data_IF_579106564786
#
_entry.id   IF_579106564786
#
_cell.length_a   1.000
_cell.length_b   1.000
_cell.length_c   1.000
_cell.angle_alpha   90.00
_cell.angle_beta   90.00
_cell.angle_gamma   90.00
#
_symmetry.space_group_name_H-M   'P 1'
#
loop_
_entity.id
_entity.type
_entity.pdbx_description
1 polymer ?
#
# COMPACT_ATOMS: atom_id res chain seq x y z
N UNK A 1 -3.79 -1.53 -26.20
CA UNK A 1 -3.43 -0.23 -26.36
C UNK A 1 -2.34 -0.55 -28.02
N UNK A 2 -3.57 -0.67 -28.91
CA UNK A 2 -2.73 -1.38 -29.96
C UNK A 2 -3.13 -0.93 -31.35
N UNK A 3 -3.48 0.48 -31.20
CA UNK A 3 -3.47 1.27 -32.15
C UNK A 3 -2.59 2.48 -32.25
N UNK A 4 -1.21 2.81 -32.76
CA UNK A 4 -1.04 3.66 -33.47
C UNK A 4 -1.19 4.85 -32.91
N UNK A 5 -2.21 5.35 -33.15
CA UNK A 5 -3.15 6.62 -32.61
C UNK A 5 -2.92 7.23 -31.24
N UNK A 6 -3.07 6.11 -30.44
CA UNK A 6 -3.06 5.47 -29.00
C UNK A 6 -1.81 5.87 -28.27
N UNK A 7 -0.64 4.98 -29.22
CA UNK A 7 0.84 5.15 -28.95
C UNK A 7 1.26 6.86 -28.78
N UNK A 8 0.61 7.58 -29.53
CA UNK A 8 1.44 8.90 -29.78
C UNK A 8 1.17 9.66 -28.49
N UNK A 9 -0.26 9.49 -28.39
CA UNK A 9 -1.04 10.39 -26.44
C UNK A 9 -0.13 10.06 -25.90
N UNK A 10 0.70 8.81 -25.30
CA UNK A 10 1.93 8.71 -24.68
C UNK A 10 3.06 8.78 -24.91
N UNK A 11 3.17 9.86 -25.72
CA UNK A 11 4.37 10.01 -26.03
C UNK A 11 4.31 11.74 -25.95
N UNK A 12 3.53 11.91 -26.00
CA UNK A 12 3.01 13.61 -25.49
C UNK A 12 3.17 13.95 -24.18
N UNK A 13 3.17 13.09 -23.04
CA UNK A 13 3.18 13.06 -21.82
C UNK A 13 4.72 13.24 -21.35
N UNK A 14 5.15 13.85 -21.01
CA UNK A 14 6.50 13.95 -20.59
C UNK A 14 6.32 13.94 -18.61
N UNK A 15 7.68 12.93 -18.01
CA UNK A 15 8.33 13.28 -16.98
C UNK A 15 7.86 13.90 -15.91
N UNK A 16 7.41 13.48 -14.90
CA UNK A 16 7.08 14.60 -13.73
C UNK A 16 8.70 14.87 -13.12
N UNK A 17 9.00 15.69 -12.99
CA UNK A 17 10.08 16.64 -11.77
C UNK A 17 10.03 16.16 -11.40
N UNK A 18 11.04 15.55 -10.76
CA UNK A 18 10.81 15.64 -9.44
C UNK A 18 10.77 14.13 -8.24
N UNK A 19 10.67 13.18 -9.23
CA UNK A 19 9.86 12.04 -9.16
C UNK A 19 11.57 11.10 -8.87
N UNK A 20 11.42 10.00 -7.77
CA UNK A 20 12.72 9.54 -7.62
C UNK A 20 12.29 7.84 -7.88
N UNK A 21 13.34 7.07 -8.11
CA UNK A 21 12.93 5.85 -7.89
C UNK A 21 12.44 5.23 -6.60
N UNK A 22 11.76 3.93 -7.17
CA UNK A 22 11.05 3.35 -5.54
C UNK A 22 11.70 3.01 -5.11
N UNK A 23 11.82 2.71 -3.40
CA UNK A 23 12.55 2.01 -2.46
C UNK A 23 11.73 0.79 -1.62
N UNK A 24 12.37 0.06 -0.81
CA UNK A 24 11.64 -0.72 0.30
C UNK A 24 10.01 -0.06 -0.20
N UNK A 25 9.63 -0.82 -1.03
CA UNK A 25 8.06 -0.61 -0.93
C UNK A 25 7.33 -1.95 -0.46
N UNK A 26 7.72 -3.28 -0.22
CA UNK A 26 7.25 -4.21 0.25
C UNK A 26 7.94 -4.82 1.61
N UNK A 27 8.71 -3.49 2.30
CA UNK A 27 9.17 -3.91 3.43
C UNK A 27 8.53 -3.03 4.68
N UNK A 28 7.48 -4.30 5.45
CA UNK A 28 6.66 -3.60 6.35
C UNK A 28 7.77 -2.84 7.86
N UNK A 29 8.79 -2.39 7.63
CA UNK A 29 9.26 -0.90 9.15
C UNK A 29 9.27 0.18 7.74
N UNK A 30 9.27 0.16 7.28
CA UNK A 30 8.79 1.48 6.45
C UNK A 30 7.31 2.02 6.62
N UNK A 31 6.38 0.62 7.46
CA UNK A 31 5.23 1.18 7.39
C UNK A 31 4.87 2.11 8.86
N UNK A 32 4.29 3.70 8.86
CA UNK A 32 4.48 4.39 9.57
C UNK A 32 3.73 5.79 9.87
N UNK A 33 3.44 6.37 10.75
CA UNK A 33 2.84 7.23 10.77
C UNK A 33 3.57 8.83 10.48
N UNK A 34 5.26 8.90 10.46
CA UNK A 34 5.84 9.56 10.95
C UNK A 34 5.33 11.10 10.25
N UNK A 35 5.45 10.84 8.49
CA UNK A 35 4.40 11.90 7.91
C UNK A 35 2.95 12.19 8.08
N UNK A 36 2.46 11.61 9.15
CA UNK A 36 1.20 12.59 9.70
C UNK A 36 1.17 13.67 10.60
N UNK A 37 0.98 14.85 10.51
CA UNK A 37 1.01 16.02 11.34
C UNK A 37 -0.18 16.04 12.52
N UNK A 38 -0.13 16.26 13.79
CA UNK A 38 -1.08 16.60 14.94
C UNK A 38 0.07 16.42 16.23
N UNK A 39 -0.74 16.35 17.23
CA UNK A 39 -0.52 16.03 18.43
C UNK A 39 -0.08 14.61 18.49
N UNK A 40 1.07 14.41 19.49
CA UNK A 40 1.15 12.73 19.93
C UNK A 40 0.03 11.33 19.93
N UNK A 41 -0.26 11.07 19.18
CA UNK A 41 -1.38 9.74 19.42
C UNK A 41 -2.33 9.69 18.66
N UNK A 42 -2.43 11.09 17.97
CA UNK A 42 -3.79 11.74 17.37
C UNK A 42 -4.20 10.87 16.08
N UNK A 43 -2.41 10.19 15.19
CA UNK A 43 -3.10 9.18 14.27
C UNK A 43 -2.61 7.95 14.15
N UNK A 44 -2.20 7.89 15.54
CA UNK A 44 -1.94 6.00 16.28
C UNK A 44 -2.65 5.21 15.26
N UNK A 45 -2.56 3.89 14.89
CA UNK A 45 -2.94 2.99 14.09
C UNK A 45 -3.20 3.37 12.61
N UNK A 46 -2.58 4.74 11.90
CA UNK A 46 -2.95 5.04 10.41
C UNK A 46 -1.09 4.72 10.27
N UNK A 47 -1.43 3.56 9.39
CA UNK A 47 0.06 3.12 8.92
C UNK A 47 0.20 3.65 7.35
N UNK A 48 0.83 4.43 6.75
CA UNK A 48 0.98 4.89 5.81
C UNK A 48 2.13 4.01 4.73
N UNK A 49 1.33 3.41 4.01
CA UNK A 49 2.07 2.64 2.60
C UNK A 49 3.18 3.21 1.99
N UNK A 50 4.85 2.68 2.49
CA UNK A 50 5.71 3.18 1.52
C UNK A 50 5.39 3.65 -0.04
N UNK A 51 4.78 3.11 -0.37
CA UNK A 51 3.92 3.72 -1.85
C UNK A 51 3.59 4.88 -1.82
N UNK A 52 2.56 4.79 -0.52
CA UNK A 52 1.83 6.55 -0.69
C UNK A 52 2.75 7.50 -0.59
N UNK A 53 3.72 7.39 0.81
CA UNK A 53 5.22 7.79 1.40
C UNK A 53 6.32 8.19 -0.05
N UNK A 54 5.70 7.55 -1.25
CA UNK A 54 6.79 8.05 -2.25
C UNK A 54 6.02 8.31 -4.04
N UNK A 55 4.44 8.38 -3.12
CA UNK A 55 3.63 8.63 -4.51
C UNK A 55 4.56 9.48 -5.34
N UNK A 56 4.54 9.47 -6.67
CA UNK A 56 4.80 10.30 -7.68
C UNK A 56 3.87 11.75 -7.65
N UNK A 57 4.12 12.73 -7.89
CA UNK A 57 2.94 14.11 -8.22
C UNK A 57 3.95 14.44 -8.86
N UNK A 58 3.36 15.68 -9.95
CA UNK A 58 4.40 16.26 -10.53
C UNK A 58 4.77 17.87 -9.06
N UNK A 59 5.16 18.94 -9.57
CA UNK A 59 5.96 19.73 -9.56
C UNK A 59 4.64 21.03 -8.87
N UNK A 60 3.89 20.58 -9.27
CA UNK A 60 1.94 21.20 -8.69
C UNK A 60 1.86 21.09 -6.66
N UNK A 61 2.63 20.15 -6.39
CA UNK A 61 3.20 19.99 -5.00
C UNK A 61 4.13 20.72 -4.26
N UNK A 62 5.02 21.14 -5.28
CA UNK A 62 6.25 21.94 -4.46
C UNK A 62 6.59 23.41 -5.08
N UNK A 63 5.38 23.70 -5.09
CA UNK A 63 5.81 25.33 -5.73
C UNK A 63 5.01 26.16 -5.67
N UNK A 64 4.52 27.09 -5.99
CA UNK A 64 3.50 28.15 -6.44
C UNK A 64 3.65 28.00 -7.95
N UNK A 65 3.34 26.84 -8.32
CA UNK A 65 3.05 27.10 -9.92
C UNK A 65 1.59 27.67 -10.05
N UNK A 66 1.94 28.72 -10.70
CA UNK A 66 0.89 29.62 -11.08
C UNK A 66 0.04 29.05 -12.28
N UNK A 67 -0.67 27.67 -11.91
CA UNK A 67 -1.75 27.33 -13.07
C UNK A 67 -2.35 28.11 -13.13
N UNK A 68 -2.32 28.71 -14.85
CA UNK A 68 -3.35 29.54 -15.33
C UNK A 68 -4.75 28.90 -15.80
N UNK A 69 -5.00 27.85 -16.27
CA UNK A 69 -5.75 26.85 -16.66
C UNK A 69 -6.19 25.50 -15.58
N UNK A 70 -7.30 24.45 -16.41
CA UNK A 70 -7.91 23.42 -15.68
C UNK A 70 -6.71 22.76 -16.75
N UNK A 71 -6.42 23.09 -18.06
CA UNK A 71 -5.72 22.33 -19.07
C UNK A 71 -4.29 21.86 -18.31
N UNK A 72 -3.73 23.21 -17.90
CA UNK A 72 -2.29 23.45 -16.62
C UNK A 72 -2.50 22.20 -16.00
N UNK A 73 -3.16 22.46 -14.78
CA UNK A 73 -3.63 21.30 -14.04
C UNK A 73 -3.38 20.02 -14.33
N UNK A 74 -4.46 19.30 -15.11
CA UNK A 74 -4.80 18.05 -16.00
C UNK A 74 -3.19 18.01 -16.30
N UNK A 75 -2.53 18.63 -17.19
CA UNK A 75 -1.33 18.08 -17.97
C UNK A 75 -0.54 17.41 -16.66
N UNK A 76 -0.22 18.63 -15.44
CA UNK A 76 0.59 18.33 -14.54
C UNK A 76 0.26 17.15 -13.56
N UNK A 77 -1.01 16.66 -13.19
CA UNK A 77 -1.79 15.51 -12.80
C UNK A 77 -1.35 14.49 -13.99
N UNK A 78 -1.64 14.68 -15.10
CA UNK A 78 -1.16 13.57 -16.07
C UNK A 78 0.57 13.10 -16.10
N UNK A 79 1.49 14.25 -16.02
CA UNK A 79 3.19 13.65 -16.02
C UNK A 79 3.11 13.03 -14.89
N UNK A 80 2.41 13.31 -13.48
CA UNK A 80 2.92 12.63 -11.87
C UNK A 80 2.32 11.70 -12.30
N UNK A 81 1.34 11.09 -13.28
CA UNK A 81 0.74 9.94 -13.12
C UNK A 81 1.40 8.66 -13.72
N UNK A 82 1.95 9.31 -15.29
CA UNK A 82 2.85 8.49 -15.73
C UNK A 82 3.98 8.31 -15.34
N UNK A 83 4.48 9.43 -14.53
CA UNK A 83 6.02 8.99 -13.74
C UNK A 83 5.65 7.69 -12.65
N UNK A 84 4.56 7.98 -12.01
CA UNK A 84 4.36 6.60 -11.02
C UNK A 84 4.42 5.19 -11.46
N UNK A 85 3.53 5.64 -12.53
CA UNK A 85 3.39 3.63 -13.60
C UNK A 85 4.51 3.82 -14.01
N UNK A 86 5.41 4.67 -14.44
CA UNK A 86 6.94 4.58 -14.94
C UNK A 86 7.85 3.34 -13.50
N UNK A 87 8.18 4.18 -12.95
CA UNK A 87 8.75 3.79 -11.38
C UNK A 87 8.28 2.57 -10.47
N UNK A 88 6.97 2.90 -10.54
CA UNK A 88 6.45 1.73 -10.16
C UNK A 88 6.66 -0.06 -11.02
N UNK A 89 6.39 0.31 -12.16
CA UNK A 89 7.23 -0.88 -13.19
C UNK A 89 8.64 -0.98 -13.10
N UNK A 90 9.55 -0.25 -13.23
CA UNK A 90 10.53 -0.60 -13.22
C UNK A 90 11.50 -0.90 -11.46
N UNK A 91 10.52 -0.70 -10.14
CA UNK A 91 10.40 -1.56 -9.20
C UNK A 91 10.46 -3.27 -9.12
N UNK A 92 9.03 -2.87 -9.58
CA UNK A 92 8.69 -4.74 -9.60
C UNK A 92 8.93 -5.42 -11.36
N UNK A 93 9.79 -5.24 -11.39
CA UNK A 93 10.26 -5.56 -12.99
C UNK A 93 10.68 -7.50 -12.93
N UNK A 94 9.54 -7.92 -13.45
CA UNK A 94 9.28 -9.07 -13.61
C UNK A 94 8.43 -9.62 -12.73
N UNK A 95 7.23 -8.84 -12.34
CA UNK A 95 6.07 -8.90 -11.43
C UNK A 95 5.14 -7.80 -11.56
N UNK A 96 4.50 -7.88 -12.90
CA UNK A 96 3.50 -7.34 -13.40
C UNK A 96 2.46 -7.18 -12.43
N UNK A 97 2.07 -8.37 -12.08
CA UNK A 97 0.68 -8.48 -11.07
C UNK A 97 0.96 -7.50 -10.09
N UNK A 98 2.20 -7.56 -9.01
CA UNK A 98 2.37 -6.50 -8.11
C UNK A 98 2.32 -4.90 -8.24
N UNK A 99 3.28 -4.78 -9.98
CA UNK A 99 3.21 -3.60 -10.32
C UNK A 99 1.56 -3.59 -10.92
N UNK A 100 0.71 -3.62 -11.29
CA UNK A 100 -0.76 -3.67 -11.44
C UNK A 100 -1.34 -2.67 -10.19
N UNK A 101 -0.97 -3.80 -8.93
CA UNK A 101 -1.63 -3.71 -8.03
C UNK A 101 -1.31 -1.90 -7.46
N UNK A 102 0.21 -2.12 -6.97
CA UNK A 102 0.70 -0.72 -6.77
C UNK A 102 0.28 0.41 -7.61
N UNK A 103 -0.11 -0.04 -9.03
CA UNK A 103 -0.55 1.29 -9.78
C UNK A 103 -1.65 1.64 -9.53
N UNK A 104 -2.95 0.34 -8.94
CA UNK A 104 -4.57 0.65 -8.85
C UNK A 104 -4.15 1.72 -7.23
N UNK A 105 -3.52 0.94 -6.55
CA UNK A 105 -3.40 1.57 -5.30
C UNK A 105 -3.30 3.18 -5.34
N UNK A 106 -2.07 3.64 -6.28
CA UNK A 106 -1.05 4.62 -6.31
C UNK A 106 -2.97 5.21 -7.41
N UNK A 107 -3.15 5.18 -8.04
CA UNK A 107 -4.46 5.28 -8.62
C UNK A 107 -5.94 5.77 -7.72
N UNK A 108 -6.16 5.20 -6.75
CA UNK A 108 -6.69 5.39 -5.99
C UNK A 108 -6.59 6.53 -4.82
N UNK A 109 -5.60 6.67 -4.48
CA UNK A 109 -4.42 7.70 -3.37
C UNK A 109 -4.75 9.14 -4.54
N UNK A 110 -4.54 9.03 -5.75
CA UNK A 110 -4.79 10.03 -6.64
C UNK A 110 -6.49 10.80 -6.63
N UNK A 111 -7.02 9.66 -6.74
CA UNK A 111 -8.24 10.31 -6.45
C UNK A 111 -8.96 10.74 -4.90
N UNK A 112 -8.23 10.36 -3.93
CA UNK A 112 -8.54 10.93 -2.93
C UNK A 112 -7.55 12.23 -2.44
N UNK A 113 -6.50 12.81 -3.00
CA UNK A 113 -5.59 13.52 -2.98
C UNK A 113 -6.60 15.11 -3.91
N UNK A 114 -7.06 14.33 -5.09
CA UNK A 114 -7.55 15.32 -5.73
C UNK A 114 -8.91 15.87 -5.14
N UNK A 115 -9.79 14.70 -4.73
CA UNK A 115 -10.63 15.11 -3.84
C UNK A 115 -10.83 15.97 -2.66
N UNK A 116 -9.50 16.27 -2.43
CA UNK A 116 -8.79 16.66 -0.79
C UNK A 116 -9.93 15.19 0.63
N UNK A 117 -9.99 14.06 -0.31
CA UNK A 117 -10.00 13.27 0.70
C UNK A 117 -8.86 12.55 1.66
N UNK A 118 -7.65 12.13 1.32
CA UNK A 118 -6.56 12.16 1.57
C UNK A 118 -6.09 12.23 2.75
N UNK A 119 -5.75 10.81 3.87
CA UNK A 119 -5.64 11.34 5.06
C UNK A 119 -4.04 11.58 5.31
N UNK A 120 -3.04 11.44 4.33
CA UNK A 120 -1.80 12.39 4.41
C UNK A 120 -2.38 13.73 4.15
N UNK A 121 -2.27 14.09 5.57
CA UNK A 121 -2.41 15.90 5.42
C UNK A 121 -1.15 17.05 5.45
N UNK A 122 -0.13 16.45 4.95
CA UNK A 122 1.04 16.94 4.64
C UNK A 122 0.63 18.35 3.67
N UNK A 123 1.35 19.80 4.15
CA UNK A 123 0.58 21.17 3.56
C UNK A 123 1.06 20.95 1.70
N UNK A 124 1.56 19.99 1.45
CA UNK A 124 2.06 20.16 -0.37
C UNK A 124 0.81 19.54 -1.22
N UNK A 125 0.22 18.27 -0.56
CA UNK A 125 -0.74 17.73 -1.05
C UNK A 125 -2.30 18.31 -0.96
N UNK A 126 -2.32 18.75 0.40
CA UNK A 126 -3.42 19.36 1.05
C UNK A 126 -4.16 20.87 -0.41
N UNK A 127 -3.12 21.26 -0.65
CA UNK A 127 -3.06 22.57 -1.76
C UNK A 127 -3.77 22.03 -2.92
N UNK A 128 -3.17 20.60 -3.45
CA UNK A 128 -4.26 20.29 -4.62
C UNK A 128 -5.44 20.45 -4.78
N UNK A 129 -6.54 20.43 -3.87
CA UNK A 129 -7.56 20.42 -3.88
C UNK A 129 -8.01 21.54 -4.10
N UNK A 130 -7.52 22.49 -2.87
CA UNK A 130 -7.81 24.13 -2.83
C UNK A 130 -7.29 24.75 -4.48
N UNK A 131 -6.05 24.26 -5.18
CA UNK A 131 -5.19 24.61 -6.54
C UNK A 131 -6.63 24.27 -7.34
N UNK A 132 -7.22 23.34 -7.20
CA UNK A 132 -7.91 22.99 -8.26
C UNK A 132 -9.72 23.58 -8.42
N UNK A 133 -9.77 23.89 -7.04
CA UNK A 133 -11.06 25.13 -6.58
C UNK A 133 -11.43 25.87 -7.32
N UNK A 134 -9.92 26.81 -6.83
CA UNK A 134 -9.93 28.36 -7.10
C UNK A 134 -9.90 27.95 -9.26
N UNK A 135 -9.32 27.03 -9.66
CA UNK A 135 -9.47 27.31 -11.30
C UNK A 135 -10.84 26.72 -11.91
N UNK A 136 -11.28 26.08 -10.74
CA UNK A 136 -13.33 25.72 -11.23
C UNK A 136 -13.74 26.89 -10.74
N UNK A 137 -13.44 27.76 -10.09
CA UNK A 137 -14.04 29.02 -9.75
C UNK A 137 -14.00 29.73 -10.73
N UNK A 138 -12.89 30.10 -11.41
CA UNK A 138 -12.27 31.05 -12.80
C UNK A 138 -12.84 30.45 -13.61
N UNK A 139 -12.63 29.30 -14.29
CA UNK A 139 -13.23 28.78 -15.45
C UNK A 139 -14.63 28.02 -15.99
N UNK A 140 -15.36 27.84 -15.05
CA UNK A 140 -16.42 27.21 -15.14
C UNK A 140 -17.38 28.15 -14.32
N UNK A 141 -17.18 29.43 -13.66
CA UNK A 141 -18.22 30.21 -12.68
C UNK A 141 -18.44 28.55 -11.54
N UNK A 142 -17.49 27.60 -11.04
CA UNK A 142 -17.88 27.01 -9.64
C UNK A 142 -18.98 25.94 -9.96
N UNK A 143 -19.32 26.20 -11.74
CA UNK A 143 -20.71 25.07 -12.02
C UNK A 143 -19.86 23.27 -11.22
N UNK A 144 -18.51 23.32 -11.73
CA UNK A 144 -18.41 21.96 -11.08
C UNK A 144 -17.35 22.21 -9.83
N UNK A 145 -17.43 21.06 -9.59
CA UNK A 145 -16.61 20.18 -8.52
C UNK A 145 -15.46 19.53 -8.60
N UNK A 146 -14.40 18.97 -7.44
CA UNK A 146 -13.05 18.59 -7.58
C UNK A 146 -13.71 17.22 -8.17
N UNK A 147 -14.81 16.22 -7.42
CA UNK A 147 -15.46 15.15 -8.32
C UNK A 147 -15.94 14.79 -9.36
N UNK A 148 -16.52 15.99 -9.74
CA UNK A 148 -16.82 16.19 -11.46
C UNK A 148 -15.85 16.33 -12.53
N UNK A 149 -14.84 16.70 -11.75
CA UNK A 149 -13.19 16.79 -12.62
C UNK A 149 -12.42 15.69 -12.44
N UNK A 150 -12.41 14.86 -11.18
CA UNK A 150 -12.13 13.37 -11.38
C UNK A 150 -12.62 12.92 -12.37
N UNK A 151 -14.29 12.80 -12.17
CA UNK A 151 -15.11 11.82 -12.79
C UNK A 151 -14.60 11.91 -14.76
N UNK A 152 -14.78 13.32 -14.65
CA UNK A 152 -14.40 13.53 -15.81
C UNK A 152 -12.62 12.92 -16.98
N UNK A 153 -11.73 13.10 -15.36
CA UNK A 153 -10.34 12.79 -15.74
C UNK A 153 -9.53 11.68 -15.40
N UNK A 154 -10.67 10.91 -14.91
CA UNK A 154 -10.00 9.54 -14.17
C UNK A 154 -9.21 8.43 -15.53
N UNK A 155 -10.35 8.54 -16.70
CA UNK A 155 -9.58 7.64 -17.75
C UNK A 155 -8.32 7.97 -17.99
N UNK A 156 -8.18 9.66 -18.27
CA UNK A 156 -6.60 10.03 -18.79
C UNK A 156 -5.63 9.42 -17.70
N UNK A 157 -5.96 9.59 -16.52
CA UNK A 157 -5.25 9.44 -15.22
C UNK A 157 -4.75 7.95 -15.96
N UNK A 158 -5.38 6.81 -15.85
CA UNK A 158 -5.12 5.62 -15.72
C UNK A 158 -4.25 5.27 -16.88
N UNK A 159 -4.49 5.82 -17.95
CA UNK A 159 -4.02 5.75 -19.22
C UNK A 159 -2.65 5.76 -19.00
N UNK A 160 -2.57 7.05 -18.40
CA UNK A 160 -1.01 8.17 -17.94
C UNK A 160 -0.01 7.17 -17.24
N UNK A 161 -0.90 6.48 -16.38
CA UNK A 161 -0.02 5.05 -15.49
C UNK A 161 0.14 4.34 -16.24
N UNK A 162 -0.48 3.55 -16.97
CA UNK A 162 -0.94 2.70 -17.95
C UNK A 162 0.77 3.09 -19.36
N UNK A 163 0.58 4.20 -19.61
CA UNK A 163 1.84 4.45 -20.72
C UNK A 163 3.15 4.76 -19.94
N UNK A 164 3.08 5.08 -18.78
CA UNK A 164 4.46 5.01 -18.21
C UNK A 164 4.94 3.71 -17.15
N UNK A 165 4.12 2.83 -17.38
CA UNK A 165 4.28 0.98 -16.88
C UNK A 165 5.21 0.58 -18.60
N UNK A 166 4.22 1.21 -19.37
CA UNK A 166 4.81 0.79 -21.03
C UNK A 166 6.59 1.03 -20.91
N UNK A 167 6.55 2.51 -20.61
CA UNK A 167 7.66 2.71 -20.82
C UNK A 167 8.80 2.53 -19.94
N UNK A 168 8.67 1.63 -18.91
CA UNK A 168 9.26 0.87 -17.91
C UNK A 168 10.08 -0.38 -18.47
N UNK A 169 10.73 -0.03 -19.78
CA UNK A 169 11.17 -1.31 -20.29
C UNK A 169 10.91 -1.80 -21.83
N UNK A 170 9.71 -1.22 -22.31
CA UNK A 170 8.77 -1.20 -23.43
C UNK A 170 7.91 -2.85 -23.27
N UNK A 171 7.24 -2.60 -21.66
CA UNK A 171 6.47 -3.60 -21.18
C UNK A 171 5.35 -3.60 -22.50
N UNK A 172 4.96 -5.00 -22.75
CA UNK A 172 3.02 -5.29 -22.95
C UNK A 172 2.35 -5.01 -22.22
N UNK A 173 1.31 -4.04 -22.06
CA UNK A 173 0.22 -4.03 -21.42
C UNK A 173 -0.98 -4.91 -21.91
N UNK A 174 -1.21 -5.57 -21.04
CA UNK A 174 -2.47 -6.73 -21.27
C UNK A 174 -3.46 -5.81 -21.39
N UNK A 175 -4.44 -6.15 -22.06
CA UNK A 175 -6.28 -5.48 -22.64
C UNK A 175 -6.86 -5.59 -21.39
N UNK A 176 -6.88 -6.54 -20.62
CA UNK A 176 -8.03 -6.25 -19.33
C UNK A 176 -7.50 -5.18 -18.28
N UNK A 177 -6.40 -4.63 -18.32
CA UNK A 177 -5.62 -3.14 -17.64
C UNK A 177 -5.87 -2.24 -17.96
N UNK A 178 -6.55 -2.19 -19.30
CA UNK A 178 -7.17 -0.78 -19.76
C UNK A 178 -8.86 -0.27 -18.90
N UNK A 179 -9.16 -1.47 -18.26
CA UNK A 179 -10.73 -1.44 -17.77
C UNK A 179 -9.90 -0.59 -16.31
N UNK A 180 -10.93 0.46 -16.38
CA UNK A 180 -10.26 1.58 -14.88
C UNK A 180 -10.59 0.90 -13.53
N UNK A 181 -9.59 1.36 -12.97
CA UNK A 181 -10.19 0.40 -11.47
C UNK A 181 -11.38 1.18 -10.84
N UNK A 182 -12.19 0.23 -10.72
CA UNK A 182 -13.55 0.44 -9.59
C UNK A 182 -13.36 1.51 -8.97
N UNK A 183 -14.37 2.87 -9.06
CA UNK A 183 -14.47 4.05 -8.26
C UNK A 183 -15.15 3.94 -6.86
N UNK A 184 -16.05 2.87 -6.61
CA UNK A 184 -16.76 2.47 -5.38
C UNK A 184 -15.86 1.85 -4.53
N UNK A 185 -14.92 3.26 -4.17
CA UNK A 185 -13.83 2.67 -3.24
C UNK A 185 -13.96 2.44 -1.70
N UNK A 186 -13.39 1.66 -1.21
CA UNK A 186 -13.80 1.39 0.48
C UNK A 186 -13.03 2.64 1.15
N UNK A 187 -13.47 3.43 2.35
CA UNK A 187 -12.26 4.64 2.79
C UNK A 187 -11.15 3.95 2.57
N UNK A 188 -10.21 5.55 2.00
CA UNK A 188 -8.73 5.10 2.29
C UNK A 188 -7.76 4.26 3.26
N UNK A 189 -8.38 4.64 3.81
CA UNK A 189 -7.73 3.47 5.40
C UNK A 189 -7.94 1.98 5.28
N UNK A 190 -9.32 2.01 4.83
CA UNK A 190 -9.12 0.23 4.58
C UNK A 190 -8.14 -0.18 3.10
N UNK A 191 -8.53 0.95 2.14
CA UNK A 191 -7.56 0.53 1.06
C UNK A 191 -6.23 -0.40 1.66
N UNK A 192 -5.36 0.95 2.82
CA UNK A 192 -4.16 0.75 3.51
C UNK A 192 -4.08 -0.47 4.04
N UNK A 193 -4.93 -0.90 4.50
CA UNK A 193 -4.89 -1.88 5.64
C UNK A 193 -4.99 -3.39 4.69
N UNK A 194 -5.65 -3.23 3.70
CA UNK A 194 -5.28 -4.36 2.51
C UNK A 194 -4.42 -4.80 1.78
N UNK A 195 -3.78 -3.57 1.72
CA UNK A 195 -2.15 -3.31 1.32
C UNK A 195 -1.22 -4.09 2.14
N UNK A 196 -0.97 -3.59 3.29
CA UNK A 196 -0.74 -4.02 4.35
C UNK A 196 -0.97 -5.52 4.71
N UNK A 197 -1.95 -5.84 4.90
CA UNK A 197 -2.41 -7.25 5.37
C UNK A 197 -1.84 -8.14 3.99
N UNK A 198 -2.07 -7.58 2.84
CA UNK A 198 -1.16 -8.33 1.88
C UNK A 198 0.06 -8.89 1.75
N UNK A 199 0.82 -7.88 2.22
CA UNK A 199 2.35 -7.39 2.33
C UNK A 199 2.51 -8.48 3.47
N UNK A 200 1.90 -8.34 4.49
CA UNK A 200 2.13 -9.07 5.91
C UNK A 200 1.89 -10.57 5.78
N UNK A 201 0.79 -11.07 5.10
CA UNK A 201 0.90 -12.38 4.55
C UNK A 201 1.60 -13.08 4.02
N UNK A 202 2.07 -12.53 2.68
CA UNK A 202 3.37 -12.54 1.62
C UNK A 202 4.65 -13.17 2.65
N UNK A 203 5.16 -12.22 3.30
CA UNK A 203 6.29 -12.24 4.63
C UNK A 203 5.93 -13.51 5.31
N UNK A 204 4.66 -13.47 5.96
CA UNK A 204 4.53 -14.40 7.24
C UNK A 204 4.98 -15.95 6.67
N UNK A 205 4.04 -16.37 5.24
CA UNK A 205 4.44 -17.47 4.84
C UNK A 205 5.87 -18.00 4.16
N UNK A 206 6.54 -16.75 4.01
CA UNK A 206 8.19 -16.94 3.24
C UNK A 206 8.99 -17.29 5.10
N UNK A 207 8.27 -16.62 6.09
CA UNK A 207 9.11 -17.55 7.55
C UNK A 207 8.41 -18.39 7.79
N UNK A 208 7.27 -18.40 7.78
CA UNK A 208 6.96 -20.23 8.02
C UNK A 208 6.98 -21.41 7.66
N UNK A 209 7.69 -21.05 6.05
CA UNK A 209 8.49 -21.92 5.20
C UNK A 209 10.36 -21.88 5.74
N UNK A 210 10.44 -21.35 5.95
CA UNK A 210 12.09 -21.11 6.56
C UNK A 210 12.40 -21.63 7.79
N UNK A 211 11.08 -22.16 9.14
CA UNK A 211 10.92 -22.08 9.59
C UNK A 211 10.85 -24.11 9.87
N UNK A 212 10.30 -23.96 9.06
CA UNK A 212 9.37 -25.76 8.50
C UNK A 212 10.82 -26.38 7.81
N UNK A 213 11.55 -26.07 6.94
CA UNK A 213 12.49 -26.41 6.20
C UNK A 213 13.52 -26.51 7.53
N UNK A 214 14.64 -25.57 7.80
CA UNK A 214 15.10 -25.78 9.47
C UNK A 214 14.94 -26.52 9.99
N UNK A 215 13.98 -26.23 10.53
CA UNK A 215 13.35 -27.09 11.87
C UNK A 215 13.03 -28.75 11.37
N UNK A 216 12.91 -29.22 10.24
CA UNK A 216 12.16 -30.47 10.31
C UNK A 216 12.84 -31.52 10.84
N UNK A 217 13.80 -31.24 11.58
CA UNK A 217 14.86 -32.84 12.33
C UNK A 217 14.62 -32.08 13.62
N UNK A 218 14.37 -30.75 14.10
CA UNK A 218 14.70 -30.47 15.74
C UNK A 218 13.73 -30.92 16.59
N UNK A 219 13.82 -31.53 17.11
CA UNK A 219 12.66 -31.98 18.23
C UNK A 219 12.45 -31.08 19.42
N UNK A 220 14.22 -30.65 20.11
CA UNK A 220 13.99 -30.14 21.22
C UNK A 220 15.64 -28.87 20.41
N UNK A 221 15.57 -28.07 20.83
CA UNK A 221 16.38 -27.01 20.89
C UNK A 221 17.77 -27.03 22.31
N UNK A 222 16.90 -27.67 23.48
CA UNK A 222 17.74 -27.77 24.23
C UNK A 222 18.74 -28.71 24.17
N UNK A 223 18.21 -29.53 23.94
CA UNK A 223 19.21 -31.14 23.73
C UNK A 223 20.71 -31.10 23.08
N UNK A 224 20.65 -29.93 22.45
CA UNK A 224 22.14 -30.50 21.57
C UNK A 224 22.32 -28.86 20.82
N UNK A 225 22.85 -27.89 21.55
CA UNK A 225 22.92 -26.56 21.31
C UNK A 225 23.77 -26.21 20.41
N UNK A 226 24.75 -27.44 20.41
CA UNK A 226 26.36 -27.48 19.41
C UNK A 226 25.92 -27.63 18.01
N UNK A 227 25.08 -28.68 17.81
CA UNK A 227 24.18 -29.61 16.44
C UNK A 227 24.22 -28.31 15.78
N UNK A 228 24.79 -28.23 14.45
CA UNK A 228 24.60 -26.98 13.26
C UNK A 228 22.89 -27.05 12.79
N UNK A 229 22.53 -27.81 12.89
CA UNK A 229 21.13 -27.96 12.32
C UNK A 229 20.00 -27.51 13.55
N UNK A 230 20.36 -27.31 14.84
CA UNK A 230 20.11 -27.33 16.19
C UNK A 230 20.25 -25.27 16.02
N UNK A 231 21.20 -25.21 15.72
CA UNK A 231 21.86 -23.11 15.42
C UNK A 231 20.56 -23.12 14.29
N UNK A 232 20.77 -23.64 12.97
CA UNK A 232 20.12 -23.13 12.12
C UNK A 232 18.41 -22.75 12.62
N UNK A 233 17.91 -23.78 12.94
CA UNK A 233 16.39 -23.71 13.46
C UNK A 233 15.82 -22.67 14.44
N UNK A 234 17.50 -22.60 15.46
CA UNK A 234 16.90 -21.79 16.34
C UNK A 234 17.11 -20.52 15.83
N UNK A 235 17.65 -20.09 14.74
CA UNK A 235 17.71 -19.15 13.95
C UNK A 235 16.97 -18.52 13.25
N UNK A 236 16.37 -19.51 13.09
CA UNK A 236 14.77 -18.86 12.06
C UNK A 236 14.13 -18.56 12.93
N UNK A 237 13.75 -19.59 13.93
CA UNK A 237 12.88 -19.30 14.88
C UNK A 237 12.83 -17.95 15.66
N UNK A 238 14.26 -17.73 15.91
CA UNK A 238 14.70 -15.97 16.29
C UNK A 238 13.90 -15.10 15.37
N UNK A 239 14.24 -15.36 14.19
CA UNK A 239 13.85 -14.30 12.95
C UNK A 239 12.17 -14.37 13.53
N UNK A 240 11.23 -15.32 12.94
CA UNK A 240 10.08 -15.28 12.66
C UNK A 240 9.50 -14.59 14.40
N UNK A 241 10.47 -15.05 15.55
CA UNK A 241 9.41 -14.28 16.99
C UNK A 241 9.68 -12.81 16.68
N UNK A 242 11.12 -12.24 16.39
CA UNK A 242 11.33 -10.81 15.97
C UNK A 242 10.55 -10.14 15.29
N UNK A 243 10.14 -10.72 14.09
CA UNK A 243 9.44 -10.54 13.31
C UNK A 243 7.76 -10.27 13.52
N UNK A 244 7.40 -11.61 13.98
CA UNK A 244 5.56 -11.83 14.46
C UNK A 244 5.63 -10.46 15.47
N UNK A 245 6.51 -10.09 16.79
CA UNK A 245 6.53 -9.27 17.49
C UNK A 245 6.11 -7.88 17.01
N UNK A 246 6.99 -7.38 16.12
CA UNK A 246 7.41 -6.42 15.31
C UNK A 246 5.90 -5.96 14.80
N UNK A 247 5.43 -7.28 13.60
CA UNK A 247 3.97 -7.02 13.34
C UNK A 247 3.02 -6.55 13.88
N UNK A 248 2.72 -7.88 15.16
CA UNK A 248 1.68 -7.44 15.75
C UNK A 248 1.67 -5.64 16.66
N UNK A 249 2.65 -5.36 16.99
CA UNK A 249 2.89 -3.91 17.16
C UNK A 249 1.84 -3.00 16.47
N UNK A 250 2.28 -3.18 15.05
CA UNK A 250 1.64 -2.71 13.96
C UNK A 250 0.00 -3.53 13.79
N UNK A 251 -0.55 -4.73 13.92
CA UNK A 251 -1.27 -5.19 13.62
C UNK A 251 -2.63 -4.41 15.13
N UNK A 252 -1.85 -4.33 16.49
CA UNK A 252 -2.61 -4.28 17.80
C UNK A 252 -3.49 -2.12 17.16
N UNK A 253 -2.25 -1.43 16.73
CA UNK A 253 -2.67 -0.05 16.41
C UNK A 253 -3.37 0.03 15.57
N UNK A 254 -3.44 -0.69 14.00
CA UNK A 254 -4.49 -0.75 13.04
C UNK A 254 -5.74 -1.08 13.55
N UNK A 255 -5.96 -2.03 14.91
CA UNK A 255 -7.13 -2.91 15.23
C UNK A 255 -7.46 -2.13 15.96
N UNK A 256 -7.20 -1.08 16.84
CA UNK A 256 -7.60 0.05 17.67
C UNK A 256 -8.00 0.93 16.90
N UNK A 257 -7.22 1.61 15.80
CA UNK A 257 -7.91 2.29 15.18
C UNK A 257 -8.90 1.81 14.40
N UNK A 258 -8.78 1.15 13.78
CA UNK A 258 -10.37 0.48 13.01
C UNK A 258 -11.42 0.39 14.03
N UNK A 259 -11.52 0.14 15.26
CA UNK A 259 -12.53 0.17 16.04
C UNK A 259 -13.05 1.60 16.55
N UNK A 260 -11.88 2.62 16.78
CA UNK A 260 -12.27 3.85 17.03
C UNK A 260 -13.23 4.23 15.53
N UNK A 261 -12.88 4.33 14.15
CA UNK A 261 -13.67 4.89 13.35
C UNK A 261 -14.49 4.05 12.65
N UNK A 262 -14.51 2.57 13.61
CA UNK A 262 -15.79 2.14 13.58
C UNK A 262 -17.27 2.90 14.33
N UNK A 263 -16.81 3.27 15.67
CA UNK A 263 -17.44 4.69 16.40
C UNK A 263 -17.84 5.77 15.33
N UNK A 264 -17.17 5.48 14.28
CA UNK A 264 -17.40 7.12 13.87
C UNK A 264 -18.19 7.04 12.45
N UNK A 265 -19.05 7.92 11.77
CA UNK A 265 -18.87 8.22 10.18
C UNK A 265 -18.19 7.86 9.03
N UNK A 266 -16.61 7.40 9.49
CA UNK A 266 -15.41 6.86 8.48
C UNK A 266 -15.59 5.40 8.34
N UNK A 267 -15.86 4.56 9.00
CA UNK A 267 -16.53 3.35 8.68
C UNK A 267 -17.87 2.59 8.86
N UNK A 268 -18.93 3.50 9.62
CA UNK A 268 -19.95 3.52 9.89
C UNK A 268 -21.01 2.45 9.11
N UNK A 269 -21.10 2.16 8.00
CA UNK A 269 -21.51 1.57 6.70
C UNK A 269 -20.43 0.12 6.47
N UNK A 270 -19.79 0.46 7.21
CA UNK A 270 -18.59 -0.78 6.93
C UNK A 270 -19.37 -2.17 7.94
N UNK A 271 -19.55 -3.52 7.12
CA UNK A 271 -20.22 -4.57 7.92
C UNK A 271 -19.28 -5.25 8.85
N UNK A 272 -18.74 -5.29 8.93
CA UNK A 272 -17.14 -6.11 9.80
C UNK A 272 -17.04 -5.60 10.82
N UNK A 273 -16.69 -6.68 12.35
CA UNK A 273 -16.45 -6.09 13.45
C UNK A 273 -15.02 -5.24 13.44
N UNK A 274 -14.31 -5.73 12.83
CA UNK A 274 -13.08 -5.23 12.80
C UNK A 274 -12.11 -5.61 11.19
N UNK A 275 -10.98 -5.47 12.13
CA UNK A 275 -10.19 -5.12 10.44
C UNK A 275 -9.54 -6.94 10.23
N UNK A 276 -9.56 -7.74 11.05
CA UNK A 276 -9.49 -9.03 10.87
C UNK A 276 -10.80 -9.81 10.08
N UNK A 277 -12.09 -9.49 10.17
CA UNK A 277 -13.21 -9.80 9.26
C UNK A 277 -13.27 -8.95 8.52
N UNK A 278 -12.49 -8.02 8.29
CA UNK A 278 -12.69 -7.40 7.14
C UNK A 278 -11.47 -7.59 6.28
N UNK A 279 -10.34 -7.95 6.26
CA UNK A 279 -9.07 -8.44 5.51
C UNK A 279 -9.86 -9.91 4.88
N UNK A 280 -10.41 -10.33 5.99
CA UNK A 280 -10.99 -12.04 5.36
C UNK A 280 -11.97 -11.77 4.36
N UNK A 281 -12.99 -11.20 4.62
CA UNK A 281 -14.19 -10.63 3.26
C UNK A 281 -13.60 -10.22 2.48
N UNK A 282 -12.69 -9.39 2.34
CA UNK A 282 -12.59 -7.96 0.97
C UNK A 282 -10.88 -8.46 0.73
N UNK A 283 -10.12 -9.29 1.45
CA UNK A 283 -8.59 -9.22 0.69
C UNK A 283 -8.45 -11.13 0.54
N UNK A 284 -8.85 -11.29 -0.71
CA UNK A 284 -8.36 -12.96 -0.87
C UNK A 284 -7.30 -13.16 -1.50
N UNK A 285 -5.81 -11.99 -1.19
CA UNK A 285 -4.49 -12.36 -1.11
C UNK A 285 -3.82 -12.33 0.41
N UNK A 286 -5.09 -12.17 1.12
CA UNK A 286 -4.65 -12.09 2.77
C UNK A 286 -4.53 -13.16 3.16
N UNK A 287 -4.44 -14.41 3.09
CA UNK A 287 -4.77 -15.55 3.51
C UNK A 287 -4.73 -16.39 4.66
N UNK A 288 -3.98 -14.88 5.50
CA UNK A 288 -3.57 -15.30 6.88
C UNK A 288 -3.73 -14.77 7.92
N UNK A 289 -3.59 -15.18 9.11
CA UNK A 289 -4.49 -14.63 10.47
C UNK A 289 -3.66 -13.61 10.99
N UNK A 290 -4.03 -12.84 12.10
CA UNK A 290 -3.23 -11.55 12.54
C UNK A 290 -3.35 -11.82 13.97
N UNK A 291 -3.87 -12.77 14.29
CA UNK A 291 -3.95 -12.97 16.03
C UNK A 291 -2.72 -13.55 16.88
N UNK A 292 -2.46 -14.86 16.17
CA UNK A 292 -1.28 -15.61 16.08
C UNK A 292 0.00 -15.07 16.68
N UNK A 293 -0.01 -13.61 15.73
CA UNK A 293 1.63 -12.89 16.20
C UNK A 293 1.52 -12.32 18.24
N UNK A 294 0.33 -12.21 18.40
CA UNK A 294 -0.16 -11.66 19.74
C UNK A 294 0.32 -12.56 20.68
N UNK A 295 0.38 -13.88 20.55
CA UNK A 295 0.64 -14.92 21.10
C UNK A 295 1.90 -15.40 20.91
N UNK A 296 3.02 -15.28 20.68
CA UNK A 296 4.43 -15.52 20.16
C UNK A 296 5.11 -13.71 20.76
N UNK A 297 4.28 -13.37 21.12
CA UNK A 297 5.11 -12.04 21.73
C UNK A 297 4.94 -12.28 23.14
N UNK A 298 3.78 -13.27 23.96
CA UNK A 298 4.29 -13.53 25.11
C UNK A 298 5.42 -14.26 25.93
N UNK A 299 6.32 -14.47 24.83
CA UNK A 299 7.76 -15.22 25.35
C UNK A 299 8.80 -14.10 24.72
N UNK A 300 9.48 -14.01 25.98
CA UNK A 300 10.88 -13.27 26.19
C UNK A 300 12.09 -14.23 25.57
N UNK A 301 12.40 -15.11 25.44
CA UNK A 301 13.50 -15.82 25.42
C UNK A 301 13.09 -16.49 24.74
N UNK A 302 13.78 -17.49 23.63
CA UNK A 302 13.46 -18.66 22.89
C UNK A 302 13.92 -19.61 23.56
N UNK A 303 12.95 -20.47 24.97
CA UNK A 303 13.11 -21.80 25.17
C UNK A 303 12.21 -22.77 24.54
N UNK A 304 12.26 -23.89 24.98
CA UNK A 304 11.34 -25.07 23.99
C UNK A 304 9.88 -24.80 24.06
N UNK A 305 9.42 -23.65 24.82
CA UNK A 305 8.00 -23.95 25.13
C UNK A 305 7.59 -22.81 23.69
N UNK A 306 8.76 -21.87 23.89
CA UNK A 306 8.44 -21.08 22.89
C UNK A 306 8.68 -21.30 21.37
N UNK A 307 9.58 -22.05 21.32
CA UNK A 307 10.09 -23.21 20.41
C UNK A 307 8.12 -24.15 19.35
N UNK A 308 8.16 -24.93 20.79
CA UNK A 308 7.04 -25.91 20.27
C UNK A 308 5.73 -25.28 19.85
N UNK A 309 5.43 -24.08 20.37
CA UNK A 309 4.79 -23.02 19.86
C UNK A 309 4.84 -22.88 18.59
N UNK A 310 6.08 -22.10 18.28
CA UNK A 310 6.36 -21.51 16.83
C UNK A 310 5.81 -22.56 16.02
N UNK A 311 6.44 -23.60 16.37
CA UNK A 311 6.76 -25.24 15.39
C UNK A 311 4.67 -25.56 15.15
N UNK A 312 4.34 -25.53 16.24
CA UNK A 312 2.44 -25.70 16.09
C UNK A 312 1.79 -24.73 15.17
N UNK A 313 2.29 -23.50 15.31
CA UNK A 313 1.73 -22.29 14.50
C UNK A 313 2.47 -22.33 13.11
N UNK A 314 3.22 -22.39 12.54
CA UNK A 314 4.22 -22.64 11.59
C UNK A 314 3.10 -23.43 10.21
N UNK A 315 2.91 -24.81 11.13
CA UNK A 315 2.08 -26.00 10.31
C UNK A 315 0.87 -25.71 10.22
N UNK A 316 0.07 -25.03 10.96
CA UNK A 316 -1.35 -24.44 10.91
C UNK A 316 -1.11 -23.94 8.90
N UNK A 317 -2.20 -24.22 7.94
CA UNK A 317 -2.37 -23.51 6.79
C UNK A 317 -2.92 -22.18 7.03
N UNK A 318 -2.48 -20.91 6.31
CA UNK A 318 -2.63 -19.70 6.05
C UNK A 318 -3.81 -19.46 5.89
N UNK A 319 -4.95 -20.06 5.65
CA UNK A 319 -6.29 -20.24 5.07
C UNK A 319 -7.00 -21.02 6.75
N UNK A 320 -6.53 -21.69 7.76
CA UNK A 320 -7.05 -21.96 8.82
C UNK A 320 -6.33 -20.89 10.36
N UNK A 321 -5.84 -19.72 9.90
CA UNK A 321 -5.37 -18.76 10.99
C UNK A 321 -6.54 -18.16 11.09
#
# INVERSE_FOLDING_TARGET
FDDKSKMKVCDLIADAIGCKDKTKLDELDEWNDVDMRGTYNKHKGVLIPPRRRQLCFSRIVRGPANLRSLNEFKEEILKGAQSEGKFLGYYYNGNDEKALEAMKNSFYDYEDIIKGTDMLTNIEFKDIKMKLDKLLTKETNNTKKAEDWWKTNKKSIWNAMLCGYKKSGNKIIDRSWCTIPTTETPPQFLRWIKEWGKNVCIQKEKYKQNVKSECSNVSNIDLDPQASESNNCTSEIRKYQEWSRNRYVQWDAISERYRKYKGMDVLKNVKEPDANEYLKEHCSKCPCGFNDMKEITKYTNIGNEAFNTIIEKVKIPAELE
#
